data_IF_101759594967
#
_entry.id   IF_101759594967
#
_cell.length_a   1.000
_cell.length_b   1.000
_cell.length_c   1.000
_cell.angle_alpha   90.00
_cell.angle_beta   90.00
_cell.angle_gamma   90.00
#
_symmetry.space_group_name_H-M   'P 1'
#
loop_
_entity.id
_entity.type
_entity.pdbx_description
1 polymer ?
#
# COMPACT_ATOMS: atom_id res chain seq x y z
N UNK A 1 -48.16 -6.50 38.58
CA UNK A 1 -47.67 -5.32 38.40
C UNK A 1 -46.62 -5.46 38.20
N UNK A 2 -45.84 -6.13 39.61
CA UNK A 2 -44.41 -6.77 40.14
C UNK A 2 -43.80 -7.42 39.02
N UNK A 3 -44.46 -8.88 38.69
CA UNK A 3 -44.05 -9.85 37.67
C UNK A 3 -43.83 -9.25 36.54
N UNK A 4 -44.66 -8.31 36.09
CA UNK A 4 -44.41 -8.09 34.51
C UNK A 4 -43.00 -7.13 34.86
N UNK A 5 -42.51 -6.36 35.25
CA UNK A 5 -41.96 -5.29 35.54
C UNK A 5 -40.16 -6.06 36.10
N UNK A 6 -40.18 -6.95 36.51
CA UNK A 6 -39.20 -7.79 37.00
C UNK A 6 -39.00 -8.75 35.54
N UNK A 7 -39.55 -9.15 34.49
CA UNK A 7 -39.58 -9.84 33.31
C UNK A 7 -39.03 -8.97 32.35
N UNK A 8 -39.29 -7.68 32.52
CA UNK A 8 -38.97 -6.77 31.63
C UNK A 8 -37.12 -6.41 31.77
N UNK A 9 -37.42 -6.42 33.00
CA UNK A 9 -35.80 -5.85 33.79
C UNK A 9 -34.90 -6.98 33.33
N UNK A 10 -35.25 -8.05 33.22
CA UNK A 10 -34.49 -9.49 32.90
C UNK A 10 -34.31 -9.53 31.43
N UNK A 11 -35.40 -8.79 30.79
CA UNK A 11 -35.26 -9.39 29.11
C UNK A 11 -34.12 -8.08 28.93
N UNK A 12 -34.12 -6.97 29.57
CA UNK A 12 -33.41 -5.76 29.43
C UNK A 12 -31.79 -6.17 29.65
N UNK A 13 -31.33 -6.58 30.56
CA UNK A 13 -30.49 -7.22 31.10
C UNK A 13 -29.38 -8.14 30.09
N UNK A 14 -30.76 -9.02 29.87
CA UNK A 14 -30.11 -9.91 28.92
C UNK A 14 -30.10 -9.24 27.47
N UNK A 15 -30.50 -8.36 27.57
CA UNK A 15 -29.86 -7.80 25.90
C UNK A 15 -28.90 -7.06 25.54
N UNK A 16 -28.78 -6.37 27.12
CA UNK A 16 -27.34 -5.99 26.74
C UNK A 16 -26.18 -6.57 27.05
N UNK A 17 -26.40 -8.00 27.84
CA UNK A 17 -25.62 -9.15 27.89
C UNK A 17 -25.31 -9.62 26.65
N UNK A 18 -25.88 -9.58 25.52
CA UNK A 18 -25.75 -9.92 24.50
C UNK A 18 -25.34 -9.47 23.40
N UNK A 19 -25.56 -8.18 23.82
CA UNK A 19 -25.06 -6.91 22.65
C UNK A 19 -23.93 -6.79 22.93
N UNK A 20 -23.06 -6.74 24.45
CA UNK A 20 -21.76 -6.82 25.04
C UNK A 20 -20.83 -7.62 24.37
N UNK A 21 -21.90 -9.45 24.51
CA UNK A 21 -20.88 -10.25 23.54
C UNK A 21 -20.49 -10.42 22.22
N UNK A 22 -21.80 -9.69 21.29
CA UNK A 22 -21.58 -9.35 20.00
C UNK A 22 -20.81 -8.07 19.94
N UNK A 23 -21.13 -7.06 20.38
CA UNK A 23 -19.60 -6.02 20.48
C UNK A 23 -18.41 -6.33 20.43
N UNK A 24 -17.87 -6.90 21.05
CA UNK A 24 -16.58 -8.19 22.04
C UNK A 24 -16.28 -8.88 20.74
N UNK A 25 -17.31 -9.59 20.21
CA UNK A 25 -16.82 -10.72 19.17
C UNK A 25 -16.61 -10.17 17.93
N UNK A 26 -17.38 -9.09 17.33
CA UNK A 26 -17.31 -8.11 16.32
C UNK A 26 -16.72 -6.81 16.05
N UNK A 27 -15.96 -6.71 17.67
CA UNK A 27 -15.04 -5.47 17.47
C UNK A 27 -14.01 -5.95 15.97
N UNK A 28 -13.38 -4.78 14.96
CA UNK A 28 -12.67 -5.40 14.31
C UNK A 28 -11.08 -5.25 15.41
N UNK A 29 -10.34 -6.57 14.99
CA UNK A 29 -9.37 -6.20 15.05
C UNK A 29 -8.40 -5.21 15.06
N UNK A 30 -7.88 -4.87 16.34
CA UNK A 30 -6.67 -3.30 15.82
C UNK A 30 -5.81 -3.92 15.06
N UNK A 31 -5.64 -2.89 13.88
CA UNK A 31 -4.98 -3.70 13.05
C UNK A 31 -3.44 -2.93 13.39
N UNK A 32 -2.69 -3.70 13.67
CA UNK A 32 -0.69 -3.99 13.80
C UNK A 32 -0.44 -3.33 12.20
N UNK A 33 -0.56 -1.64 12.02
CA UNK A 33 0.36 -1.59 11.08
C UNK A 33 1.93 -2.05 11.10
N UNK A 34 1.87 -3.58 10.96
CA UNK A 34 3.48 -4.11 10.69
C UNK A 34 4.20 -3.57 9.10
N UNK A 35 5.54 -2.99 9.39
CA UNK A 35 6.13 -2.20 8.70
C UNK A 35 5.96 -3.19 7.75
N UNK A 36 6.28 -2.77 5.66
CA UNK A 36 6.17 -3.60 4.79
C UNK A 36 7.97 -3.92 4.20
N UNK A 37 7.44 -5.50 4.87
CA UNK A 37 8.96 -6.62 5.16
C UNK A 37 9.26 -6.81 3.35
N UNK A 38 8.14 -6.87 2.77
CA UNK A 38 7.98 -7.60 1.20
C UNK A 38 8.89 -6.69 0.40
N UNK A 39 9.00 -5.42 0.51
CA UNK A 39 9.57 -4.62 -0.16
C UNK A 39 10.97 -4.04 0.37
N UNK A 40 11.91 -3.80 -0.47
CA UNK A 40 13.28 -3.25 0.28
C UNK A 40 12.50 -1.82 0.75
N UNK A 41 12.28 -1.65 2.51
CA UNK A 41 12.17 -0.61 3.16
C UNK A 41 13.16 0.01 3.27
N UNK A 42 13.74 0.96 2.20
CA UNK A 42 14.28 1.80 2.13
C UNK A 42 13.48 3.16 2.86
N UNK A 43 13.47 3.76 4.05
CA UNK A 43 12.52 4.59 4.02
C UNK A 43 13.51 5.78 3.27
N UNK A 44 12.78 6.45 2.03
CA UNK A 44 13.60 7.51 1.49
C UNK A 44 12.64 8.80 1.61
N UNK A 45 13.01 9.33 2.45
CA UNK A 45 12.01 10.54 2.40
C UNK A 45 12.18 11.63 1.42
N UNK A 46 11.34 11.78 0.98
CA UNK A 46 11.09 12.09 -0.68
C UNK A 46 11.85 13.81 -1.11
N UNK A 47 12.36 14.25 -0.20
CA UNK A 47 13.87 15.15 -0.17
C UNK A 47 15.02 14.71 -0.57
N UNK A 48 14.70 13.46 -0.35
CA UNK A 48 16.16 12.46 -0.14
C UNK A 48 16.04 11.59 -1.81
N UNK A 49 15.01 11.91 -2.33
CA UNK A 49 14.81 10.77 -3.44
C UNK A 49 15.89 10.91 -4.67
N UNK A 50 16.53 12.10 -4.57
CA UNK A 50 16.87 12.56 -5.82
C UNK A 50 18.46 11.91 -5.46
N UNK A 51 18.69 11.66 -4.28
CA UNK A 51 19.84 10.95 -4.10
C UNK A 51 20.26 10.45 -4.20
N UNK A 52 19.03 9.43 -4.24
CA UNK A 52 18.71 7.72 -4.42
C UNK A 52 18.84 7.23 -5.46
N UNK A 53 18.04 8.09 -6.24
CA UNK A 53 17.86 7.88 -7.98
C UNK A 53 19.65 8.18 -8.93
N UNK A 54 19.77 7.02 -9.04
CA UNK A 54 20.97 7.35 -10.00
C UNK A 54 20.50 7.44 -11.51
N UNK A 55 21.69 7.14 -12.39
CA UNK A 55 22.01 6.85 -13.84
C UNK A 55 21.23 5.94 -14.50
N UNK A 56 21.39 4.49 -13.24
CA UNK A 56 20.30 3.24 -13.56
C UNK A 56 19.47 3.16 -13.47
N UNK A 57 18.19 2.86 -14.05
CA UNK A 57 16.86 2.70 -13.64
C UNK A 57 16.59 2.13 -12.56
N UNK A 58 15.95 2.72 -11.48
CA UNK A 58 15.42 1.79 -10.58
C UNK A 58 13.82 2.41 -10.08
N UNK A 59 13.52 0.81 -9.38
CA UNK A 59 12.06 1.15 -9.10
C UNK A 59 11.63 1.70 -7.69
N UNK A 60 10.64 2.10 -7.45
CA UNK A 60 10.21 2.70 -6.63
C UNK A 60 8.14 2.39 -6.22
N UNK A 61 8.04 2.24 -5.16
CA UNK A 61 7.00 2.04 -4.50
C UNK A 61 6.52 3.05 -3.56
N UNK A 62 5.82 4.46 -3.76
CA UNK A 62 5.26 5.43 -3.38
C UNK A 62 4.10 5.07 -2.61
N UNK A 63 4.27 4.93 -1.13
CA UNK A 63 2.87 4.83 -0.97
C UNK A 63 2.97 4.98 0.79
N UNK A 64 1.84 5.24 1.78
CA UNK A 64 2.20 5.48 3.43
C UNK A 64 1.34 4.07 4.22
N UNK A 65 1.52 4.04 5.07
CA UNK A 65 1.20 3.13 6.03
C UNK A 65 -0.23 3.72 5.99
N UNK A 66 -0.73 4.63 6.35
CA UNK A 66 -1.57 5.56 6.97
C UNK A 66 -2.72 5.19 5.49
N UNK A 67 -2.57 5.07 4.12
CA UNK A 67 -3.54 5.05 3.37
C UNK A 67 -4.31 3.71 3.36
N UNK A 68 -5.88 3.43 3.27
CA UNK A 68 -6.27 2.07 3.29
C UNK A 68 -5.50 1.57 1.65
N UNK A 69 -5.67 2.21 0.18
CA UNK A 69 -5.47 1.42 -0.69
C UNK A 69 -3.62 1.24 -0.86
N UNK A 70 -2.88 1.86 -0.14
CA UNK A 70 -1.93 1.74 0.01
C UNK A 70 -1.72 -0.15 1.04
N UNK A 71 -2.72 -0.35 1.93
CA UNK A 71 -2.71 -1.83 3.14
C UNK A 71 -2.99 -2.45 1.81
N UNK A 72 -4.22 -1.97 1.37
CA UNK A 72 -5.04 -3.42 0.30
C UNK A 72 -3.78 -3.85 -0.83
N UNK A 73 -2.91 -2.54 -1.60
CA UNK A 73 -1.69 -3.08 -2.43
C UNK A 73 -0.80 -4.08 -1.72
N UNK A 74 -0.51 -3.52 -0.49
CA UNK A 74 0.32 -4.67 0.07
C UNK A 74 -0.34 -6.36 0.35
N UNK A 75 -1.55 -6.48 1.12
CA UNK A 75 -1.88 -7.78 0.87
C UNK A 75 -2.51 -8.34 0.10
N UNK A 76 -3.41 -7.73 -0.83
CA UNK A 76 -3.98 -8.45 -1.62
C UNK A 76 -3.03 -8.37 -3.16
N UNK A 77 -2.56 -7.72 -3.30
CA UNK A 77 -1.58 -7.65 -4.98
C UNK A 77 0.17 -8.04 -4.51
N UNK A 78 1.03 -7.50 -3.47
CA UNK A 78 2.36 -7.40 -3.27
C UNK A 78 2.37 -9.09 -2.57
N UNK A 79 1.95 -9.32 -1.83
CA UNK A 79 1.72 -10.92 -1.27
C UNK A 79 1.42 -11.71 -1.49
N UNK A 80 0.60 -11.92 -2.54
CA UNK A 80 -0.01 -12.88 -3.38
C UNK A 80 0.75 -12.62 -4.47
N UNK A 81 1.83 -11.88 -4.89
CA UNK A 81 2.62 -12.08 -6.06
C UNK A 81 3.62 -12.57 -5.47
N UNK A 82 4.23 -12.21 -4.27
CA UNK A 82 5.43 -12.78 -3.38
C UNK A 82 5.11 -14.31 -3.93
N UNK A 83 3.94 -14.91 -3.28
CA UNK A 83 3.80 -16.00 -2.69
C UNK A 83 4.01 -16.96 -4.19
N UNK A 84 3.37 -16.26 -5.19
CA UNK A 84 3.26 -16.85 -6.92
C UNK A 84 4.85 -16.84 -7.22
N UNK A 85 5.72 -15.98 -6.94
CA UNK A 85 7.38 -15.58 -7.73
C UNK A 85 7.97 -16.97 -6.71
N UNK A 86 7.03 -17.15 -5.89
CA UNK A 86 8.10 -18.43 -4.65
C UNK A 86 9.50 -17.37 -4.12
N UNK A 87 9.20 -16.02 -3.65
CA UNK A 87 9.69 -14.94 -2.73
C UNK A 87 9.88 -14.15 -1.74
N UNK A 88 10.23 -13.93 -0.40
CA UNK A 88 9.85 -13.59 0.57
C UNK A 88 9.69 -11.79 0.52
N UNK A 89 10.61 -11.74 -0.61
CA UNK A 89 10.84 -10.25 -1.34
C UNK A 89 10.97 -9.63 -2.76
N UNK A 90 10.34 -8.59 -3.51
CA UNK A 90 10.85 -7.85 -4.18
C UNK A 90 12.44 -6.74 -4.39
N UNK A 91 13.39 -7.82 -4.31
CA UNK A 91 14.85 -6.79 -3.73
C UNK A 91 14.97 -5.43 -4.47
N UNK A 92 14.53 -5.31 -5.94
CA UNK A 92 14.68 -4.54 -7.17
C UNK A 92 13.52 -3.11 -6.71
N UNK A 93 11.92 -3.35 -5.70
CA UNK A 93 11.73 -2.63 -5.71
C UNK A 93 11.55 -1.68 -4.31
N UNK A 94 12.24 -0.26 -4.46
CA UNK A 94 12.41 0.22 -2.86
C UNK A 94 10.77 1.06 -2.56
N UNK A 95 10.85 0.63 -1.55
CA UNK A 95 9.58 1.55 -0.72
C UNK A 95 9.95 3.12 -0.54
N UNK A 96 8.88 3.76 -0.88
CA UNK A 96 9.02 5.30 -0.62
C UNK A 96 7.82 5.93 0.52
N UNK A 97 7.93 6.22 1.44
CA UNK A 97 6.99 6.47 2.09
C UNK A 97 6.41 8.02 1.72
N UNK A 98 5.11 8.44 1.25
CA UNK A 98 5.22 9.54 0.38
C UNK A 98 3.71 10.16 1.89
N UNK A 99 4.26 9.96 3.34
CA UNK A 99 3.41 10.76 4.29
C UNK A 99 3.14 11.81 4.64
N UNK A 100 4.49 12.56 4.30
CA UNK A 100 5.41 14.31 3.96
C UNK A 100 4.82 14.62 2.73
N UNK A 101 4.27 14.20 1.49
CA UNK A 101 3.96 14.99 0.01
C UNK A 101 2.41 14.91 0.61
N UNK A 102 1.60 14.42 1.15
CA UNK A 102 -0.15 14.70 1.50
C UNK A 102 -0.22 15.42 2.13
N UNK A 103 0.83 16.07 2.96
CA UNK A 103 0.17 17.62 3.75
C UNK A 103 0.15 18.74 3.06
N UNK A 104 1.17 18.90 1.82
CA UNK A 104 1.54 20.28 1.25
C UNK A 104 1.41 19.96 -0.15
N UNK A 105 1.81 19.04 -0.65
CA UNK A 105 2.04 18.66 -2.33
C UNK A 105 0.89 18.34 -3.21
N UNK A 106 0.28 19.84 -3.57
CA UNK A 106 -1.17 19.14 -4.99
C UNK A 106 -0.66 18.17 -5.97
N UNK A 107 -1.40 17.60 -6.21
CA UNK A 107 -1.53 15.89 -7.13
C UNK A 107 -0.67 16.35 -8.52
N UNK A 108 -0.83 17.53 -9.16
CA UNK A 108 -0.40 18.42 -10.07
C UNK A 108 1.00 18.29 -10.02
N UNK A 109 1.77 18.92 -9.05
CA UNK A 109 3.22 18.99 -8.88
C UNK A 109 3.66 17.61 -8.92
N UNK A 110 3.14 16.85 -7.99
CA UNK A 110 3.51 15.28 -7.74
C UNK A 110 3.61 14.90 -9.53
N UNK A 111 2.91 14.95 -10.27
CA UNK A 111 2.47 14.46 -11.57
C UNK A 111 3.70 14.91 -12.73
N UNK A 112 4.02 16.58 -12.25
CA UNK A 112 4.81 16.82 -13.12
C UNK A 112 6.42 16.40 -12.74
N UNK A 113 6.69 15.87 -11.59
CA UNK A 113 8.26 15.53 -10.77
C UNK A 113 7.99 13.81 -11.19
N UNK A 114 6.98 13.53 -10.59
CA UNK A 114 6.90 11.98 -10.60
C UNK A 114 6.24 10.94 -11.67
N UNK A 115 5.37 12.08 -12.76
CA UNK A 115 4.61 10.96 -13.44
C UNK A 115 3.53 10.11 -12.91
N UNK A 116 3.14 10.62 -11.63
CA UNK A 116 1.84 9.96 -11.37
C UNK A 116 1.36 10.79 -10.22
N UNK A 117 -0.47 11.24 -10.09
CA UNK A 117 -1.18 11.73 -9.34
C UNK A 117 -1.66 11.63 -8.22
N UNK A 118 -1.89 9.74 -7.66
CA UNK A 118 -1.79 9.37 -6.85
C UNK A 118 -1.09 8.63 -6.43
N UNK A 119 -1.35 7.87 -5.35
CA UNK A 119 -0.49 6.46 -4.68
C UNK A 119 -1.99 5.92 -3.99
N UNK A 120 -1.31 4.61 -4.15
CA UNK A 120 -0.49 3.55 -4.82
C UNK A 120 0.17 3.69 -5.98
N UNK A 121 1.59 4.18 -6.27
CA UNK A 121 2.35 4.10 -7.41
C UNK A 121 3.61 3.50 -7.46
N UNK A 122 3.56 2.78 -8.54
CA UNK A 122 5.07 2.23 -8.84
C UNK A 122 5.40 2.97 -10.66
N UNK A 123 6.85 3.38 -9.45
CA UNK A 123 7.69 4.07 -10.52
C UNK A 123 9.25 3.62 -10.91
N UNK A 124 9.37 3.41 -12.25
CA UNK A 124 10.94 3.15 -12.65
C UNK A 124 11.16 4.62 -13.17
N UNK A 125 12.50 5.39 -12.16
CA UNK A 125 12.91 6.62 -12.25
C UNK A 125 14.46 6.42 -12.77
N UNK A 126 15.06 6.95 -13.43
CA UNK A 126 16.74 7.44 -13.68
C UNK A 126 16.98 8.55 -13.61
N UNK A 127 18.24 9.12 -13.17
CA UNK A 127 18.75 10.25 -13.23
C UNK A 127 19.39 10.37 -14.66
N UNK A 128 19.14 11.71 -15.29
CA UNK A 128 20.46 12.15 -16.16
C UNK A 128 20.56 13.55 -16.05
N UNK A 129 21.59 14.26 -16.35
CA UNK A 129 22.23 15.44 -16.06
C UNK A 129 21.53 16.28 -14.78
N UNK A 130 21.35 15.58 -13.84
CA UNK A 130 20.93 16.46 -12.81
C UNK A 130 19.25 16.10 -12.53
N UNK A 131 18.59 15.80 -13.49
CA UNK A 131 17.21 15.38 -13.64
C UNK A 131 16.54 14.36 -13.44
N UNK A 132 15.75 13.79 -13.12
CA UNK A 132 14.73 13.01 -12.76
C UNK A 132 14.07 12.60 -14.16
N UNK A 133 14.52 10.96 -14.61
CA UNK A 133 13.60 10.66 -15.71
C UNK A 133 12.43 9.69 -15.54
N UNK A 134 11.46 10.30 -15.86
CA UNK A 134 10.57 9.22 -15.44
C UNK A 134 10.25 7.99 -16.40
N UNK A 135 10.29 7.03 -16.21
CA UNK A 135 10.74 5.70 -17.44
C UNK A 135 8.98 4.88 -17.78
N UNK A 136 8.54 4.75 -16.58
CA UNK A 136 7.66 3.85 -16.79
C UNK A 136 6.55 4.27 -15.28
N UNK A 137 5.57 4.17 -15.31
CA UNK A 137 4.43 4.31 -14.31
C UNK A 137 3.14 3.28 -14.16
N UNK A 138 2.84 2.81 -12.77
CA UNK A 138 1.72 2.03 -12.62
C UNK A 138 1.32 2.89 -11.41
N UNK A 139 0.03 3.92 -11.88
CA UNK A 139 -0.29 4.53 -10.61
C UNK A 139 -1.68 3.68 -9.81
N UNK A 140 -2.33 3.60 -8.79
CA UNK A 140 -3.53 3.75 -8.71
C UNK A 140 -4.63 4.90 -8.97
N UNK A 141 -5.75 4.80 -10.02
CA UNK A 141 -6.69 5.71 -9.94
C UNK A 141 -7.81 5.10 -9.69
N UNK A 142 -8.60 6.03 -9.27
CA UNK A 142 -10.09 5.97 -8.36
C UNK A 142 -11.24 4.93 -9.45
N UNK A 143 -10.45 5.72 -10.69
CA UNK A 143 -11.24 4.77 -12.02
C UNK A 143 -11.10 3.74 -12.35
N UNK A 144 -9.59 3.15 -12.02
CA UNK A 144 -8.86 1.83 -12.78
C UNK A 144 -8.43 1.65 -11.46
N UNK A 145 -8.20 0.69 -11.00
CA UNK A 145 -7.17 -0.09 -9.65
C UNK A 145 -6.31 -0.62 -10.57
N UNK A 146 -5.08 -0.76 -10.55
CA UNK A 146 -3.91 -2.06 -10.67
C UNK A 146 -4.53 -3.34 -9.97
N UNK A 147 -4.02 -4.42 -10.56
CA UNK A 147 -4.68 -5.87 -9.92
C UNK A 147 -3.18 -6.45 -10.05
N UNK A 148 -3.43 -7.66 -9.45
CA UNK A 148 -1.67 -8.58 -9.13
C UNK A 148 -0.99 -8.33 -10.50
N UNK A 149 -1.79 -9.13 -11.80
CA UNK A 149 -1.65 -9.33 -12.70
C UNK A 149 -0.93 -7.93 -13.78
N UNK A 150 -1.43 -6.81 -13.56
CA UNK A 150 -0.60 -5.31 -14.14
C UNK A 150 -0.01 -5.05 -13.31
N UNK A 151 0.68 -5.38 -11.93
CA UNK A 151 2.19 -5.60 -11.49
C UNK A 151 2.74 -6.23 -11.85
N UNK A 152 2.72 -7.61 -11.57
CA UNK A 152 3.50 -8.48 -12.58
C UNK A 152 3.89 -8.27 -14.21
N UNK A 153 2.62 -7.50 -14.76
CA UNK A 153 3.04 -7.54 -15.89
C UNK A 153 4.12 -5.84 -16.43
N UNK A 154 3.58 -5.02 -15.35
CA UNK A 154 4.96 -4.02 -15.37
C UNK A 154 6.20 -4.54 -15.07
N UNK A 155 6.24 -5.04 -13.95
CA UNK A 155 7.62 -5.98 -13.80
C UNK A 155 8.50 -6.46 -14.60
N UNK A 156 7.46 -7.01 -15.46
CA UNK A 156 8.06 -8.00 -16.66
C UNK A 156 8.15 -7.06 -17.77
N UNK A 157 7.52 -5.92 -18.17
CA UNK A 157 8.18 -4.72 -18.87
C UNK A 157 8.86 -4.14 -18.63
N UNK A 158 9.63 -3.97 -17.28
CA UNK A 158 10.77 -3.17 -16.87
C UNK A 158 12.13 -4.41 -16.52
N UNK A 159 11.77 -5.41 -16.80
CA UNK A 159 12.92 -6.25 -16.83
C UNK A 159 13.32 -6.11 -14.95
N UNK A 160 12.18 -5.93 -14.03
CA UNK A 160 12.04 -6.60 -12.68
C UNK A 160 11.46 -7.84 -12.53
N UNK A 161 11.04 -8.66 -13.52
CA UNK A 161 10.66 -10.07 -13.10
C UNK A 161 11.63 -10.84 -13.44
N UNK A 162 12.32 -11.57 -11.88
CA UNK A 162 13.35 -12.29 -12.67
C UNK A 162 12.99 -13.37 -13.31
N UNK A 163 14.52 -14.13 -13.81
CA UNK A 163 14.15 -15.51 -14.30
C UNK A 163 13.75 -16.54 -12.90
N UNK A 164 13.94 -15.91 -11.70
CA UNK A 164 13.82 -17.05 -10.38
C UNK A 164 12.57 -16.94 -9.77
N UNK A 165 11.60 -16.24 -10.65
CA UNK A 165 10.19 -15.84 -10.02
C UNK A 165 9.76 -16.88 -10.94
N UNK A 166 8.73 -17.76 -10.26
CA UNK A 166 8.19 -18.52 -10.40
C UNK A 166 7.03 -18.50 -11.70
N UNK A 167 6.47 -18.88 -12.66
CA UNK A 167 5.66 -19.11 -13.72
C UNK A 167 4.06 -18.74 -12.90
#
# INVERSE_FOLDING_TARGET
MTKLIRFIFLLLVLTTVVGVILFNYFKPDEQVLEPYDSLNFVKIDYIDLLNQVTDSPKAFFFCTLDNQNCTYTENEIIEPLLKSASTNRFDQIYFVDVKELNQNVLPSAIKERLGFSHYPAFVLLSKSDGKLNILSVLEWNDAMNFTQYDLRNWMIQNQLWLDEYTN
#
